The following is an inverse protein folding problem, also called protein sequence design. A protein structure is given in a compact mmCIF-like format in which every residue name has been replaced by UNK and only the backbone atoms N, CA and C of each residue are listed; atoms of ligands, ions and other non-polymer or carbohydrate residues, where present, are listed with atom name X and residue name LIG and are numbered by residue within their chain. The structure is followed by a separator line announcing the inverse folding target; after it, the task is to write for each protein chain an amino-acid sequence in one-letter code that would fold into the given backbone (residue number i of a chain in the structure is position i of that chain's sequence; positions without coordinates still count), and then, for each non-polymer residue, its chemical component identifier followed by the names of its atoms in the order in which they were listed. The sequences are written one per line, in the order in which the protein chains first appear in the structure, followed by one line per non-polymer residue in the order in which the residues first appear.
data_IF_905781221770
#
_entry.id   IF_905781221770
#
_cell.length_a   1.000
_cell.length_b   1.000
_cell.length_c   1.000
_cell.angle_alpha   90.00
_cell.angle_beta   90.00
_cell.angle_gamma   90.00
#
_symmetry.space_group_name_H-M   'P 1'
#
loop_
_entity.id
_entity.type
_entity.pdbx_description
1 polymer ?
#
# COMPACT_ATOMS: atom_id res chain seq x y z
N UNK A 1 -68.14 17.14 -54.12
CA UNK A 1 -66.87 16.12 -54.41
C UNK A 1 -65.89 17.08 -53.57
N UNK A 2 -65.45 16.89 -52.62
CA UNK A 2 -64.24 15.91 -52.30
C UNK A 2 -62.99 16.51 -53.17
N UNK A 3 -62.26 16.97 -52.53
CA UNK A 3 -60.97 16.92 -51.91
C UNK A 3 -59.79 17.95 -50.98
N UNK A 4 -59.15 17.85 -49.51
CA UNK A 4 -58.91 18.68 -48.87
C UNK A 4 -57.10 18.77 -49.18
N UNK A 5 -57.04 20.40 -48.28
CA UNK A 5 -56.17 20.50 -47.24
C UNK A 5 -54.62 19.84 -47.34
N UNK A 6 -53.97 21.10 -47.37
CA UNK A 6 -52.18 20.90 -47.37
C UNK A 6 -52.25 21.66 -46.16
N UNK A 7 -51.69 20.69 -44.92
CA UNK A 7 -51.03 21.02 -43.48
C UNK A 7 -49.99 21.20 -43.52
N UNK A 8 -48.89 21.96 -43.71
CA UNK A 8 -47.67 21.66 -43.31
C UNK A 8 -47.47 22.38 -41.85
N UNK A 9 -46.57 21.08 -41.36
CA UNK A 9 -45.71 21.00 -40.18
C UNK A 9 -46.27 22.11 -39.00
N UNK A 10 -46.07 21.24 -37.96
CA UNK A 10 -44.54 21.46 -36.95
C UNK A 10 -45.23 20.50 -35.53
N UNK A 11 -44.44 19.56 -35.70
CA UNK A 11 -44.04 18.70 -34.62
C UNK A 11 -42.82 18.61 -33.71
N UNK A 12 -42.70 19.58 -32.95
CA UNK A 12 -41.77 19.44 -32.24
C UNK A 12 -41.29 18.58 -31.29
N UNK A 13 -40.36 17.83 -31.77
CA UNK A 13 -39.34 16.36 -30.72
C UNK A 13 -38.32 17.09 -30.17
N UNK A 14 -39.15 17.73 -29.00
CA UNK A 14 -38.24 17.65 -27.66
C UNK A 14 -37.01 16.41 -27.84
N UNK A 15 -36.09 16.19 -28.25
CA UNK A 15 -35.10 15.39 -27.96
C UNK A 15 -34.06 16.15 -27.12
N UNK A 16 -34.62 15.22 -25.73
CA UNK A 16 -32.89 15.76 -24.69
C UNK A 16 -32.27 15.02 -24.60
N UNK A 17 -30.93 15.29 -25.76
CA UNK A 17 -29.81 15.07 -25.87
C UNK A 17 -28.97 15.22 -24.69
N UNK A 18 -29.16 14.22 -23.52
CA UNK A 18 -28.28 14.23 -22.19
C UNK A 18 -26.84 13.96 -23.10
N UNK A 19 -26.24 15.19 -23.45
CA UNK A 19 -25.01 14.76 -24.07
C UNK A 19 -24.11 14.81 -22.70
N UNK A 20 -23.82 13.30 -22.29
CA UNK A 20 -23.23 13.00 -21.32
C UNK A 20 -21.52 12.90 -22.08
N UNK A 21 -21.00 13.94 -22.08
CA UNK A 21 -19.42 14.69 -22.01
C UNK A 21 -18.70 13.44 -21.35
N UNK A 22 -18.37 12.03 -21.94
CA UNK A 22 -17.61 11.39 -21.38
C UNK A 22 -16.37 11.98 -21.80
N UNK A 23 -16.11 12.82 -21.19
CA UNK A 23 -14.23 13.21 -21.30
C UNK A 23 -13.86 11.97 -21.11
N UNK A 24 -13.06 11.09 -21.54
CA UNK A 24 -12.14 10.60 -22.33
C UNK A 24 -11.49 10.42 -20.64
N UNK A 25 -11.90 9.64 -19.97
CA UNK A 25 -11.21 9.00 -18.34
C UNK A 25 -9.70 8.70 -18.48
N UNK A 26 -8.71 9.33 -18.37
CA UNK A 26 -7.49 9.28 -18.72
C UNK A 26 -7.15 7.76 -17.38
N UNK A 27 -6.65 6.35 -18.01
CA UNK A 27 -5.82 5.54 -17.41
C UNK A 27 -5.59 6.10 -16.08
N UNK A 28 -5.84 5.94 -14.76
CA UNK A 28 -4.81 6.05 -13.76
C UNK A 28 -3.68 5.32 -13.83
N UNK A 29 -2.35 5.74 -13.22
CA UNK A 29 -0.97 5.19 -13.67
C UNK A 29 -0.69 4.48 -12.24
N UNK A 30 -1.42 3.55 -11.51
CA UNK A 30 -1.45 3.25 -10.45
C UNK A 30 -0.51 2.26 -10.25
N UNK A 31 -0.04 1.74 -9.11
CA UNK A 31 1.14 0.23 -8.84
C UNK A 31 0.98 -0.72 -8.46
N UNK A 32 -0.52 -0.61 -7.73
CA UNK A 32 -0.61 -2.05 -6.74
C UNK A 32 -2.28 -2.47 -7.10
N UNK A 33 -3.13 -1.06 -7.28
CA UNK A 33 -4.04 -1.14 -8.09
C UNK A 33 -4.08 -1.13 -9.60
N UNK A 34 -5.12 -1.64 -10.48
CA UNK A 34 -4.88 -1.96 -12.17
C UNK A 34 -5.92 -0.75 -12.68
N UNK A 35 -5.13 -0.13 -12.90
CA UNK A 35 -5.64 1.25 -13.87
C UNK A 35 -7.24 1.01 -14.53
N UNK A 36 -7.02 -0.36 -15.86
CA UNK A 36 -7.91 -0.65 -16.01
C UNK A 36 -9.04 -1.45 -15.37
N UNK A 37 -8.96 -1.87 -14.50
CA UNK A 37 -9.99 -2.22 -13.98
C UNK A 37 -10.62 -1.15 -12.84
N UNK A 38 -9.89 -0.34 -12.71
CA UNK A 38 -10.59 1.30 -12.16
C UNK A 38 -11.44 1.98 -12.74
N UNK A 39 -11.08 1.82 -14.08
CA UNK A 39 -11.64 2.41 -15.26
C UNK A 39 -13.33 1.61 -15.62
N UNK A 40 -12.94 0.25 -15.77
CA UNK A 40 -14.38 -0.74 -15.30
C UNK A 40 -15.11 -0.79 -14.95
N UNK A 41 -14.81 -0.51 -13.60
CA UNK A 41 -15.36 -0.96 -11.88
C UNK A 41 -16.29 1.07 -12.20
N UNK A 42 -15.68 2.21 -12.41
CA UNK A 42 -16.39 3.33 -12.53
C UNK A 42 -17.32 3.30 -13.63
N UNK A 43 -17.37 2.82 -14.56
CA UNK A 43 -18.25 2.37 -16.21
C UNK A 43 -19.26 1.50 -15.23
N UNK A 44 -19.51 0.32 -14.41
CA UNK A 44 -20.41 -0.43 -13.62
C UNK A 44 -20.88 0.33 -12.49
N UNK A 45 -20.70 1.37 -12.05
CA UNK A 45 -21.56 2.51 -11.05
C UNK A 45 -21.70 3.21 -11.91
N UNK A 46 -21.53 3.43 -13.34
CA UNK A 46 -22.18 4.74 -13.95
C UNK A 46 -23.57 3.56 -14.47
N UNK A 47 -23.36 2.72 -14.85
CA UNK A 47 -24.27 1.53 -15.24
C UNK A 47 -25.64 1.35 -14.27
N UNK A 48 -25.42 1.59 -12.90
CA UNK A 48 -25.74 1.23 -11.60
C UNK A 48 -25.73 -0.27 -11.04
N UNK A 49 -24.22 -0.84 -11.71
CA UNK A 49 -23.67 -2.28 -11.31
C UNK A 49 -24.06 -2.50 -9.54
N UNK A 50 -24.82 -2.94 -8.55
CA UNK A 50 -24.89 -3.22 -7.26
C UNK A 50 -23.96 -3.45 -6.32
N UNK A 51 -23.03 -4.59 -6.82
CA UNK A 51 -22.00 -4.47 -5.76
C UNK A 51 -20.78 -3.28 -5.96
N UNK A 52 -20.60 -3.00 -6.87
CA UNK A 52 -19.75 -1.61 -7.68
C UNK A 52 -20.24 -0.69 -6.66
N UNK A 53 -21.83 -0.38 -6.87
CA UNK A 53 -22.28 0.65 -6.35
C UNK A 53 -22.19 0.42 -4.34
N UNK A 54 -22.34 -0.69 -3.75
CA UNK A 54 -21.86 -1.07 -2.48
C UNK A 54 -20.25 -0.37 -2.04
N UNK A 55 -19.64 -1.56 -2.92
CA UNK A 55 -18.55 -0.91 -2.62
C UNK A 55 -17.83 0.36 -2.62
N UNK A 56 -18.53 1.20 -3.25
CA UNK A 56 -18.46 2.62 -3.63
C UNK A 56 -18.60 3.40 -2.22
N UNK A 57 -20.21 2.93 -1.77
CA UNK A 57 -20.79 3.31 -0.44
C UNK A 57 -19.61 3.28 0.40
N UNK A 58 -19.37 1.87 0.65
CA UNK A 58 -17.95 2.02 1.74
C UNK A 58 -16.85 2.96 1.82
N UNK A 59 -16.15 2.66 0.20
CA UNK A 59 -15.41 4.09 0.45
C UNK A 59 -15.52 5.47 0.30
N UNK A 60 -16.95 5.74 -0.16
CA UNK A 60 -16.93 7.06 0.67
C UNK A 60 -17.78 7.21 1.97
N UNK A 61 -18.11 6.23 2.48
CA UNK A 61 -18.34 6.22 4.45
C UNK A 61 -16.79 6.10 5.14
N UNK A 62 -15.86 5.36 4.57
CA UNK A 62 -14.55 5.63 5.15
C UNK A 62 -14.11 7.04 4.85
N UNK A 63 -13.60 7.39 3.74
CA UNK A 63 -13.40 8.66 3.59
C UNK A 63 -14.31 10.04 4.21
N UNK A 64 -15.23 10.16 4.34
CA UNK A 64 -16.07 11.08 4.89
C UNK A 64 -15.39 11.66 6.09
N UNK A 65 -15.51 11.06 6.92
CA UNK A 65 -14.27 11.28 8.62
C UNK A 65 -13.63 12.12 8.34
N UNK A 66 -12.39 11.66 7.10
CA UNK A 66 -11.49 12.20 6.88
C UNK A 66 -11.32 13.74 6.56
N UNK A 67 -12.45 13.99 6.16
CA UNK A 67 -13.05 15.78 5.50
C UNK A 67 -12.42 16.45 6.68
N UNK A 68 -12.86 16.47 7.83
CA UNK A 68 -13.04 17.44 9.01
C UNK A 68 -11.38 17.17 9.78
N UNK A 69 -10.42 15.71 9.51
CA UNK A 69 -9.62 15.81 10.22
C UNK A 69 -7.93 17.02 9.69
N UNK A 70 -7.63 17.46 11.41
CA UNK A 70 -6.63 18.22 11.11
C UNK A 70 -5.45 17.38 9.90
N UNK A 71 -4.53 18.42 9.32
CA UNK A 71 -3.90 17.93 8.47
C UNK A 71 -2.26 17.13 9.42
N UNK A 72 -1.71 16.36 8.69
CA UNK A 72 -0.82 15.39 9.90
C UNK A 72 0.44 16.31 9.79
N UNK A 73 1.59 16.66 10.76
CA UNK A 73 2.52 17.26 10.66
C UNK A 73 3.84 16.73 11.33
N UNK A 74 5.15 16.84 10.62
CA UNK A 74 5.77 15.95 11.75
C UNK A 74 6.40 17.13 13.13
N UNK A 75 6.58 18.10 12.39
CA UNK A 75 7.19 19.41 13.12
C UNK A 75 6.84 19.67 14.35
N UNK A 76 5.73 19.42 14.95
CA UNK A 76 5.12 19.45 15.90
C UNK A 76 5.59 18.38 17.07
N UNK A 77 6.38 18.22 17.17
CA UNK A 77 6.39 16.58 17.74
C UNK A 77 7.52 17.38 19.08
N UNK A 78 7.11 16.95 20.54
CA UNK A 78 7.95 17.25 21.57
C UNK A 78 8.94 17.08 21.85
N UNK A 79 9.26 15.70 21.34
CA UNK A 79 10.65 14.64 20.92
C UNK A 79 11.64 15.58 20.11
N UNK A 80 12.34 16.10 20.07
CA UNK A 80 13.33 16.57 18.55
C UNK A 80 14.18 15.38 18.42
N UNK A 81 14.67 15.24 16.99
CA UNK A 81 15.13 14.18 16.70
C UNK A 81 16.90 14.78 17.05
N UNK A 82 17.54 13.43 16.90
CA UNK A 82 19.36 14.22 17.71
C UNK A 82 20.01 15.07 16.63
N UNK A 83 19.36 15.72 14.94
CA UNK A 83 19.87 16.48 14.01
C UNK A 83 19.57 17.80 15.15
N UNK A 84 18.77 17.94 15.85
CA UNK A 84 17.89 19.74 16.31
C UNK A 84 16.90 19.78 15.02
N UNK A 85 16.82 19.14 13.92
CA UNK A 85 15.82 19.65 12.80
C UNK A 85 14.58 18.88 13.08
N UNK A 86 13.31 19.65 12.86
CA UNK A 86 12.22 19.35 13.40
C UNK A 86 11.30 18.51 12.09
N UNK A 87 12.20 19.05 11.08
CA UNK A 87 11.68 18.33 9.55
C UNK A 87 12.47 16.84 9.27
N UNK A 88 13.08 16.36 10.36
CA UNK A 88 13.39 15.04 10.57
C UNK A 88 12.55 14.04 10.79
N UNK A 89 12.44 13.07 10.30
CA UNK A 89 10.97 12.00 10.78
C UNK A 89 11.85 10.83 11.68
N UNK A 90 11.31 10.82 13.10
CA UNK A 90 11.55 10.36 14.08
C UNK A 90 10.63 9.01 14.70
N UNK A 91 10.99 7.96 14.83
CA UNK A 91 10.07 7.14 15.84
C UNK A 91 11.11 6.39 16.72
N UNK A 92 10.19 5.46 17.24
CA UNK A 92 10.74 4.29 18.41
C UNK A 92 10.57 3.03 17.89
N UNK A 93 11.78 2.41 17.80
CA UNK A 93 11.51 0.68 17.77
C UNK A 93 10.75 0.25 18.49
N UNK A 94 9.53 -0.76 18.30
CA UNK A 94 8.61 -1.14 18.90
C UNK A 94 8.77 -2.28 19.98
N UNK A 95 9.43 -2.79 20.12
CA UNK A 95 9.89 -4.12 20.29
C UNK A 95 10.82 -3.99 21.44
N UNK A 96 11.28 -2.39 21.55
CA UNK A 96 12.37 -2.51 22.87
C UNK A 96 11.73 -2.14 24.09
N UNK A 97 12.57 -2.48 24.87
CA UNK A 97 12.14 -2.04 26.27
C UNK A 97 12.88 -1.65 27.57
N UNK A 98 12.56 -0.70 28.48
CA UNK A 98 13.62 -0.66 29.39
C UNK A 98 14.68 -1.80 29.98
N UNK A 99 15.57 -2.17 30.34
CA UNK A 99 16.56 -3.00 30.46
C UNK A 99 16.25 -3.01 32.56
N UNK A 100 15.58 -4.38 33.02
CA UNK A 100 15.36 -4.55 33.92
C UNK A 100 16.44 -4.78 34.87
N UNK A 101 18.45 -4.98 34.15
CA UNK A 101 19.06 -5.17 34.73
C UNK A 101 20.28 -4.09 34.74
N UNK A 102 19.84 -2.57 34.81
CA UNK A 102 20.53 -1.61 34.35
C UNK A 102 19.65 -0.78 35.68
N UNK A 103 20.24 0.03 36.43
CA UNK A 103 19.72 1.41 37.06
C UNK A 103 18.81 2.21 36.07
N UNK A 104 19.51 2.49 34.69
CA UNK A 104 18.63 3.60 34.27
C UNK A 104 17.62 2.97 33.13
N UNK A 105 17.67 1.76 32.99
CA UNK A 105 16.97 1.26 32.12
C UNK A 105 17.51 0.81 30.78
N UNK A 106 18.62 1.28 30.61
CA UNK A 106 19.62 1.37 29.41
C UNK A 106 20.73 0.57 29.34
N UNK A 107 20.96 0.23 27.90
CA UNK A 107 19.92 0.30 26.48
C UNK A 107 18.86 -0.31 26.45
N UNK A 108 18.30 0.05 26.06
CA UNK A 108 16.70 -0.46 25.59
C UNK A 108 17.07 -2.43 25.18
N UNK A 109 16.48 -3.66 25.90
CA UNK A 109 16.52 -4.66 25.35
C UNK A 109 15.22 -4.92 24.39
N UNK A 110 15.28 -5.56 23.36
CA UNK A 110 14.26 -6.10 22.32
C UNK A 110 13.88 -7.74 22.85
N UNK A 111 12.35 -7.23 23.13
CA UNK A 111 11.17 -8.19 23.12
C UNK A 111 10.32 -8.18 22.44
N UNK A 112 10.57 -9.16 21.44
CA UNK A 112 10.03 -9.87 19.97
C UNK A 112 8.43 -9.94 20.57
N UNK A 113 7.53 -9.14 19.17
CA UNK A 113 6.40 -8.96 19.30
C UNK A 113 5.84 -8.26 20.17
N UNK A 114 6.29 -8.03 21.13
CA UNK A 114 5.40 -7.34 22.50
C UNK A 114 5.88 -5.65 22.44
N UNK A 115 4.88 -4.84 21.91
CA UNK A 115 4.75 -3.89 21.70
C UNK A 115 5.12 -2.56 22.70
N UNK A 116 6.26 -1.76 23.14
CA UNK A 116 6.15 -1.31 24.03
C UNK A 116 5.63 -0.29 23.43
N UNK A 117 4.55 0.59 24.28
CA UNK A 117 3.48 1.70 24.33
C UNK A 117 4.26 2.99 23.93
N UNK A 118 5.61 3.22 24.81
CA UNK A 118 6.58 4.25 23.80
C UNK A 118 6.68 4.96 23.21
N UNK A 119 6.41 4.08 22.02
CA UNK A 119 6.05 4.36 20.76
C UNK A 119 5.23 5.71 20.34
N UNK A 120 4.02 5.77 21.07
CA UNK A 120 3.07 6.80 20.83
C UNK A 120 3.51 8.18 21.70
N UNK A 121 4.70 8.40 22.38
CA UNK A 121 5.49 9.67 22.64
C UNK A 121 6.28 9.75 21.52
N UNK A 122 6.33 9.35 19.99
CA UNK A 122 6.64 10.45 18.95
C UNK A 122 5.87 9.71 17.85
N UNK A 123 4.75 11.03 17.36
CA UNK A 123 3.82 10.28 16.69
C UNK A 123 4.28 10.10 15.43
N UNK A 124 4.76 10.29 14.11
CA UNK A 124 5.25 10.36 13.16
C UNK A 124 5.39 9.47 12.87
N UNK A 125 5.15 8.15 13.09
CA UNK A 125 4.68 6.73 12.96
C UNK A 125 2.95 6.51 12.29
N UNK A 126 2.73 6.91 13.57
CA UNK A 126 1.22 6.97 13.23
C UNK A 126 0.65 7.85 12.47
N UNK A 127 1.10 9.14 12.06
CA UNK A 127 0.66 10.18 11.37
C UNK A 127 0.99 9.42 9.45
N UNK A 128 2.56 8.97 9.40
CA UNK A 128 2.55 8.59 8.42
C UNK A 128 1.91 7.48 7.51
N UNK A 129 1.81 6.43 8.68
CA UNK A 129 0.66 5.16 8.51
C UNK A 129 -0.86 6.14 7.77
N UNK A 130 -0.96 7.12 9.17
CA UNK A 130 -3.21 7.14 8.76
C UNK A 130 -2.69 8.07 7.40
N UNK A 131 -1.81 9.10 6.88
CA UNK A 131 -1.52 9.84 6.02
C UNK A 131 -1.48 8.89 4.86
N UNK A 132 -1.01 7.74 4.68
CA UNK A 132 -1.38 7.40 3.72
C UNK A 132 -2.32 6.02 3.41
N UNK A 133 -3.35 5.73 4.72
CA UNK A 133 -4.66 5.63 4.43
C UNK A 133 -5.72 6.28 4.00
N UNK A 134 -5.27 7.62 4.82
CA UNK A 134 -6.31 8.68 3.79
C UNK A 134 -6.21 9.08 2.32
N UNK A 135 -4.97 9.57 2.49
CA UNK A 135 -4.53 9.62 0.90
C UNK A 135 -5.48 8.61 0.06
N UNK A 136 -4.92 7.18 0.08
CA UNK A 136 -5.41 6.41 -0.23
C UNK A 136 -6.89 6.41 -0.33
N UNK A 137 -8.08 6.73 0.54
CA UNK A 137 -9.23 6.60 0.60
C UNK A 137 -9.62 7.75 -0.06
N UNK A 138 -8.80 9.14 0.15
CA UNK A 138 -9.75 10.12 -0.52
C UNK A 138 -9.47 10.06 -1.90
N UNK A 139 -8.56 9.77 -2.46
CA UNK A 139 -8.01 9.55 -3.69
C UNK A 139 -9.33 8.49 -4.68
N UNK A 140 -9.32 7.37 -3.92
CA UNK A 140 -10.01 5.96 -4.41
C UNK A 140 -11.91 7.32 -4.27
N UNK A 141 -12.45 7.44 -2.95
CA UNK A 141 -13.92 8.46 -3.21
C UNK A 141 -13.64 9.75 -4.18
N UNK A 142 -12.52 10.39 -4.12
CA UNK A 142 -12.61 11.08 -5.24
C UNK A 142 -12.79 10.62 -6.97
N UNK A 143 -11.72 9.19 -7.28
CA UNK A 143 -11.57 9.06 -8.11
C UNK A 143 -13.45 8.71 -8.58
N UNK A 144 -13.77 8.03 -7.88
CA UNK A 144 -15.38 7.28 -7.85
C UNK A 144 -17.28 8.23 -8.00
N UNK A 145 -16.16 9.28 -7.14
CA UNK A 145 -17.59 10.52 -7.20
C UNK A 145 -17.40 11.37 -8.22
N UNK A 146 -16.24 11.62 -7.89
CA UNK A 146 -16.07 13.42 -9.47
C UNK A 146 -16.02 14.03 -8.03
N UNK A 147 -16.20 14.52 -6.69
CA UNK A 147 -16.14 15.23 -5.70
C UNK A 147 -15.38 15.77 -5.32
N UNK A 148 -15.29 16.91 -5.83
CA UNK A 148 -13.75 17.89 -5.60
C UNK A 148 -12.95 18.02 -4.21
N UNK A 149 -14.39 18.03 -3.26
CA UNK A 149 -13.75 17.96 -2.01
C UNK A 149 -13.23 16.86 -1.21
N UNK A 150 -12.95 15.43 -1.81
CA UNK A 150 -12.00 14.65 -1.20
C UNK A 150 -10.49 14.71 -2.18
N UNK A 151 -10.64 15.09 -3.15
CA UNK A 151 -9.34 15.38 -3.80
C UNK A 151 -8.72 16.65 -3.52
N UNK A 152 -9.51 18.08 -3.34
CA UNK A 152 -8.95 19.03 -1.91
C UNK A 152 -8.21 18.55 -0.48
N UNK A 153 -9.20 17.75 -0.02
CA UNK A 153 -8.88 17.25 1.33
C UNK A 153 -7.23 16.48 1.38
N UNK A 154 -7.12 15.80 0.37
CA UNK A 154 -5.87 15.19 -0.19
C UNK A 154 -4.99 15.72 -0.46
N UNK A 155 -5.26 16.74 -1.36
CA UNK A 155 -3.96 17.76 -1.63
C UNK A 155 -3.41 18.55 0.23
N UNK A 156 -4.12 18.94 0.82
CA UNK A 156 -3.98 19.74 2.12
C UNK A 156 -2.92 18.65 2.79
N UNK A 157 -3.53 17.39 2.78
CA UNK A 157 -2.81 16.80 3.84
C UNK A 157 -1.38 16.32 3.03
N UNK A 158 -1.36 16.35 1.70
CA UNK A 158 -0.17 15.92 1.27
C UNK A 158 0.96 16.92 1.19
N UNK A 159 0.29 18.23 1.00
CA UNK A 159 1.03 19.54 1.14
C UNK A 159 1.49 19.76 2.27
N UNK A 160 0.82 19.78 3.10
CA UNK A 160 1.61 20.23 4.98
C UNK A 160 2.49 18.77 4.69
N UNK A 161 2.46 17.59 4.64
CA UNK A 161 3.33 16.41 5.06
C UNK A 161 4.68 16.22 4.05
N UNK A 162 4.51 17.03 2.86
CA UNK A 162 5.21 16.51 2.16
C UNK A 162 5.98 18.37 1.13
N UNK A 163 5.54 19.33 1.17
CA UNK A 163 5.98 20.18 0.01
C UNK A 163 5.82 21.33 0.74
N UNK A 164 4.89 21.67 1.50
CA UNK A 164 5.19 23.01 2.54
C UNK A 164 6.35 23.16 3.17
N UNK A 165 7.09 24.30 2.69
CA UNK A 165 8.61 24.19 3.61
C UNK A 165 8.66 24.52 5.17
N UNK A 166 7.48 25.20 5.20
CA UNK A 166 7.31 24.75 7.04
C UNK A 166 7.03 23.86 7.87
N UNK A 167 6.24 23.04 6.76
CA UNK A 167 5.93 21.74 7.85
C UNK A 167 6.53 20.57 7.02
N UNK A 168 7.36 20.80 5.89
CA UNK A 168 7.07 18.94 5.31
C UNK A 168 8.31 18.07 5.80
N UNK A 169 8.07 17.15 5.75
CA UNK A 169 9.04 15.88 5.92
C UNK A 169 10.54 16.15 5.19
N UNK A 170 11.17 16.02 5.51
CA UNK A 170 12.90 15.92 4.72
C UNK A 170 12.97 14.16 4.41
N UNK A 171 13.36 14.08 2.95
CA UNK A 171 13.34 12.75 2.51
C UNK A 171 14.15 12.00 2.97
N UNK A 172 13.93 11.53 4.34
CA UNK A 172 15.10 10.67 4.85
C UNK A 172 14.24 10.09 6.23
N UNK A 173 14.85 8.34 6.57
CA UNK A 173 14.26 8.44 7.80
C UNK A 173 15.81 7.64 8.96
N UNK A 174 16.30 8.48 9.01
CA UNK A 174 17.58 8.48 9.61
C UNK A 174 17.28 8.13 11.29
N UNK A 175 16.12 8.44 11.40
CA UNK A 175 15.66 9.20 13.01
C UNK A 175 14.84 7.77 12.95
N UNK A 176 14.06 7.36 12.47
CA UNK A 176 13.03 6.08 12.15
C UNK A 176 13.58 4.96 13.10
N UNK A 177 12.68 4.43 14.04
CA UNK A 177 12.39 2.74 14.86
C UNK A 177 14.00 3.38 15.59
N UNK A 178 14.65 4.26 16.46
CA UNK A 178 15.73 4.54 17.22
C UNK A 178 15.10 3.99 18.59
N UNK A 179 16.35 3.26 19.02
CA UNK A 179 16.47 2.71 20.48
C UNK A 179 17.02 3.66 21.46
N UNK A 180 16.52 3.67 22.83
CA UNK A 180 16.90 4.50 23.84
C UNK A 180 17.72 3.74 24.52
N UNK A 181 19.32 4.26 24.57
CA UNK A 181 20.73 3.78 24.47
C UNK A 181 21.28 3.02 23.36
N UNK A 182 20.90 3.22 22.40
CA UNK A 182 21.65 2.43 21.70
C UNK A 182 21.69 3.63 19.97
N UNK A 183 22.84 3.88 20.08
CA UNK A 183 23.33 4.65 18.47
C UNK A 183 23.52 3.88 17.52
N UNK A 184 23.32 2.67 17.37
CA UNK A 184 23.77 1.46 16.57
C UNK A 184 22.57 2.32 15.41
N UNK A 185 23.18 2.02 14.02
CA UNK A 185 22.51 2.04 12.78
C UNK A 185 21.71 0.54 12.42
N UNK A 186 20.06 0.40 12.61
CA UNK A 186 19.43 -0.63 11.56
C UNK A 186 18.75 -0.45 10.53
N UNK A 187 18.74 -1.52 9.98
CA UNK A 187 18.09 -1.84 8.58
C UNK A 187 17.10 -2.02 8.93
N UNK A 188 16.18 -1.75 9.62
CA UNK A 188 14.46 -1.55 10.29
C UNK A 188 13.89 -0.40 10.42
N UNK A 189 14.42 1.05 9.85
CA UNK A 189 14.09 2.28 9.66
C UNK A 189 13.11 2.31 8.67
N UNK A 190 12.97 1.61 7.16
CA UNK A 190 12.44 2.11 6.42
C UNK A 190 10.98 0.91 6.44
N UNK A 191 10.86 0.07 7.85
CA UNK A 191 9.54 -0.73 7.42
C UNK A 191 8.05 0.53 8.10
N UNK A 192 8.71 1.87 8.15
CA UNK A 192 8.08 2.83 9.08
C UNK A 192 7.04 3.29 7.68
N UNK A 193 7.51 3.53 6.79
CA UNK A 193 7.14 4.16 5.19
C UNK A 193 6.74 3.14 4.55
N UNK A 194 6.64 1.91 5.05
CA UNK A 194 6.15 0.63 4.25
C UNK A 194 4.75 0.51 3.34
N UNK A 195 3.98 1.62 3.66
CA UNK A 195 2.77 1.82 3.27
C UNK A 195 2.83 3.20 2.29
N UNK A 196 3.75 3.99 1.45
CA UNK A 196 4.00 4.95 1.30
C UNK A 196 3.56 4.28 -0.59
N UNK A 197 3.87 3.32 -1.04
CA UNK A 197 3.23 2.42 -1.91
C UNK A 197 2.13 2.55 -2.48
N UNK A 198 0.85 2.75 -1.43
CA UNK A 198 -0.68 2.84 -1.12
C UNK A 198 -0.68 4.09 -1.35
N UNK A 199 -0.43 5.18 -0.84
CA UNK A 199 -0.12 6.60 -0.67
C UNK A 199 -0.22 7.28 -2.17
N UNK A 200 1.02 6.66 -2.50
CA UNK A 200 1.10 7.02 -4.46
C UNK A 200 0.37 6.67 -4.92
N UNK A 201 -0.42 5.32 -4.90
CA UNK A 201 -1.90 5.06 -5.49
C UNK A 201 -3.00 5.61 -5.32
N UNK A 202 -2.93 6.57 -4.28
CA UNK A 202 -3.89 7.31 -4.13
C UNK A 202 -3.95 8.57 -4.93
N UNK A 203 -2.39 8.98 -4.54
CA UNK A 203 -1.87 10.36 -5.97
C UNK A 203 -2.43 10.02 -6.64
N UNK A 204 -2.05 8.27 -7.57
CA UNK A 204 -2.22 8.80 -9.14
C UNK A 204 -4.02 8.75 -9.35
N UNK A 205 -4.56 8.69 -8.30
CA UNK A 205 -6.24 8.88 -8.76
C UNK A 205 -6.33 10.47 -8.40
N UNK A 206 -5.73 11.26 -8.22
CA UNK A 206 -5.99 13.00 -7.81
C UNK A 206 -5.61 13.11 -8.96
N UNK A 207 -4.93 12.47 -9.94
CA UNK A 207 -4.48 13.62 -11.16
C UNK A 207 -5.79 14.20 -11.96
N UNK A 208 -5.47 15.45 -12.78
CA UNK A 208 -6.77 15.45 -13.66
C UNK A 208 -7.71 16.45 -12.48
N UNK A 209 -7.68 16.50 -10.85
CA UNK A 209 -7.90 17.35 -10.13
C UNK A 209 -7.93 19.04 -10.27
N UNK A 210 -8.79 19.58 -10.24
CA UNK A 210 -8.30 21.07 -9.68
C UNK A 210 -7.63 21.45 -9.21
N UNK A 211 -7.69 20.63 -7.46
CA UNK A 211 -6.79 21.27 -6.24
C UNK A 211 -5.23 20.31 -6.57
N UNK A 212 -5.61 19.00 -7.40
CA UNK A 212 -4.02 18.20 -7.10
C UNK A 212 -3.05 18.73 -8.30
N UNK A 213 -2.69 19.85 -8.64
CA UNK A 213 -2.00 20.08 -10.00
C UNK A 213 -0.83 19.81 -10.58
N UNK A 214 -0.36 19.86 -11.71
CA UNK A 214 0.80 19.22 -12.57
C UNK A 214 1.85 19.61 -11.52
N UNK A 215 2.29 20.72 -11.04
CA UNK A 215 2.97 21.33 -10.13
C UNK A 215 2.96 20.84 -8.69
N UNK A 216 2.17 20.76 -8.39
CA UNK A 216 1.98 19.97 -6.59
C UNK A 216 2.40 18.54 -6.94
N UNK A 217 2.17 17.38 -8.30
CA UNK A 217 2.51 16.37 -8.35
C UNK A 217 4.37 16.45 -9.06
N UNK A 218 4.84 16.88 -9.38
CA UNK A 218 6.40 17.01 -9.84
C UNK A 218 6.80 17.67 -8.49
N UNK A 219 6.53 18.32 -7.73
CA UNK A 219 7.06 18.65 -6.73
C UNK A 219 6.96 17.45 -5.37
N UNK A 220 6.61 16.39 -5.45
CA UNK A 220 5.81 15.29 -4.74
C UNK A 220 6.94 13.97 -5.84
N UNK A 221 6.94 13.90 -7.30
CA UNK A 221 8.19 13.37 -7.45
C UNK A 221 9.59 13.70 -6.97
N UNK A 222 9.51 15.08 -7.08
CA UNK A 222 11.01 15.36 -6.43
C UNK A 222 11.25 15.10 -5.39
N UNK A 223 10.20 14.87 -4.19
CA UNK A 223 10.64 14.66 -2.62
C UNK A 223 10.85 13.01 -2.86
N UNK A 224 10.01 12.14 -3.27
CA UNK A 224 10.02 10.80 -3.69
C UNK A 224 11.57 10.43 -4.58
N UNK A 225 11.85 11.29 -5.41
CA UNK A 225 13.96 11.25 -5.97
C UNK A 225 14.62 11.30 -5.16
N UNK A 226 14.13 12.32 -4.24
CA UNK A 226 15.56 12.39 -3.19
C UNK A 226 15.47 11.14 -1.98
N UNK A 227 14.06 10.69 -1.46
CA UNK A 227 13.88 9.47 -0.89
C UNK A 227 14.49 8.40 -1.14
N UNK A 228 14.49 8.27 -2.32
CA UNK A 228 14.64 6.77 -3.05
C UNK A 228 16.19 7.26 -3.23
N UNK A 229 16.50 8.32 -3.60
CA UNK A 229 18.35 8.57 -3.55
C UNK A 229 18.81 8.13 -2.15
N UNK A 230 18.52 8.48 -1.37
CA UNK A 230 18.18 8.56 0.04
C UNK A 230 18.82 6.64 0.40
N UNK A 231 17.58 5.99 0.13
CA UNK A 231 17.35 4.36 0.03
C UNK A 231 18.48 3.77 -0.36
N UNK A 232 18.58 4.24 -2.09
CA UNK A 232 20.23 3.44 -2.37
C UNK A 232 21.03 3.47 -2.04
N UNK A 233 21.72 4.83 -1.52
CA UNK A 233 22.87 5.36 -1.04
C UNK A 233 23.22 5.22 0.57
N UNK A 234 22.81 5.87 1.34
CA UNK A 234 22.46 5.92 2.49
C UNK A 234 23.23 4.57 3.35
N UNK A 235 23.38 4.80 4.80
CA UNK A 235 24.05 3.55 5.08
C UNK A 235 22.87 2.61 6.44
N UNK A 236 21.38 3.71 6.44
CA UNK A 236 20.27 2.74 6.85
C UNK A 236 19.61 2.06 5.73
N UNK A 237 19.40 2.50 4.90
CA UNK A 237 18.67 2.19 3.21
C UNK A 237 19.88 1.04 2.69
N UNK A 238 20.78 1.19 2.68
CA UNK A 238 21.80 -0.25 2.68
C UNK A 238 21.29 -1.38 3.76
N UNK A 239 21.64 -0.78 5.10
CA UNK A 239 21.35 -1.82 6.20
C UNK A 239 19.55 -2.51 5.78
N UNK A 240 18.66 -1.74 5.05
CA UNK A 240 17.47 -2.14 5.19
C UNK A 240 17.43 -3.50 4.22
N UNK A 241 17.87 -2.70 2.71
CA UNK A 241 17.86 -3.41 1.58
C UNK A 241 18.51 -4.86 1.70
N UNK A 242 20.13 -4.71 2.79
CA UNK A 242 19.93 -5.91 3.15
C UNK A 242 19.84 -7.00 4.14
N UNK A 243 18.42 -6.54 4.53
CA UNK A 243 18.00 -7.41 5.66
C UNK A 243 17.25 -8.66 5.30
N UNK A 244 17.52 -9.74 5.50
CA UNK A 244 17.00 -10.86 5.07
C UNK A 244 15.90 -11.43 4.94
N UNK A 245 14.70 -10.76 6.08
CA UNK A 245 13.50 -11.09 6.17
C UNK A 245 12.61 -10.38 5.46
N UNK A 246 11.50 -10.36 5.76
CA UNK A 246 10.13 -9.28 5.37
C UNK A 246 10.55 -7.72 4.91
N UNK A 247 11.67 -7.04 6.34
CA UNK A 247 11.83 -5.80 5.98
C UNK A 247 12.52 -5.28 4.76
N UNK A 248 13.37 -6.32 4.04
CA UNK A 248 13.95 -6.53 2.57
C UNK A 248 13.02 -6.77 1.50
N UNK A 249 11.83 -7.41 1.75
CA UNK A 249 10.96 -7.72 0.51
C UNK A 249 10.50 -5.93 0.73
N UNK A 250 9.75 -5.30 1.67
CA UNK A 250 9.10 -4.52 1.78
C UNK A 250 10.12 -3.43 1.04
N UNK A 251 11.57 -3.31 1.15
CA UNK A 251 12.51 -2.44 0.88
C UNK A 251 12.05 -2.42 -0.71
N UNK A 252 12.71 -3.60 -1.24
CA UNK A 252 12.15 -4.19 -2.77
C UNK A 252 10.55 -3.00 -3.16
N UNK A 253 9.59 -3.59 -2.50
CA UNK A 253 8.49 -3.12 -3.17
C UNK A 253 8.85 -1.29 -2.88
N UNK A 254 9.49 -0.63 -1.63
CA UNK A 254 9.14 0.78 -1.99
C UNK A 254 10.10 1.17 -2.89
N UNK A 255 11.36 0.65 -3.06
CA UNK A 255 12.58 1.29 -4.01
C UNK A 255 11.81 1.13 -5.21
N UNK A 256 11.35 -0.07 -5.90
CA UNK A 256 10.56 0.14 -7.29
C UNK A 256 9.98 0.76 -7.46
N UNK A 257 8.35 0.88 -6.66
CA UNK A 257 7.28 1.70 -6.61
C UNK A 257 8.04 3.07 -6.77
N UNK A 258 8.50 3.87 -6.11
CA UNK A 258 9.36 4.93 -6.02
C UNK A 258 9.70 4.94 -7.15
N UNK A 259 10.84 4.05 -7.73
CA UNK A 259 11.60 4.04 -9.10
C UNK A 259 10.68 4.59 -10.29
N UNK A 260 9.26 4.32 -10.31
CA UNK A 260 8.54 3.99 -11.26
C UNK A 260 7.29 4.82 -11.06
N UNK A 261 7.28 5.71 -10.41
CA UNK A 261 6.62 6.71 -9.40
C UNK A 261 7.48 8.05 -10.01
N UNK A 262 8.70 7.82 -10.21
CA UNK A 262 9.89 9.32 -10.30
C UNK A 262 10.32 8.88 -12.11
N UNK A 263 9.68 7.52 -12.46
CA UNK A 263 9.89 7.45 -14.01
C UNK A 263 10.92 6.91 -14.60
N UNK A 264 11.67 6.25 -13.16
CA UNK A 264 12.68 5.36 -13.94
C UNK A 264 12.95 4.12 -13.62
N UNK A 265 11.57 4.07 -15.50
CA UNK A 265 11.74 2.30 -15.23
C UNK A 265 12.65 1.40 -15.35
N UNK A 266 13.64 2.27 -16.19
CA UNK A 266 15.02 1.56 -16.24
C UNK A 266 15.59 0.65 -14.58
N UNK A 267 15.57 1.81 -13.96
CA UNK A 267 16.18 1.65 -12.44
C UNK A 267 15.12 0.79 -11.51
N UNK A 268 14.31 0.31 -11.79
CA UNK A 268 12.96 0.12 -11.53
C UNK A 268 13.26 -2.29 -11.63
N UNK A 269 13.36 -2.06 -13.16
CA UNK A 269 13.58 -3.08 -14.12
C UNK A 269 14.92 -3.99 -13.52
N UNK A 270 16.21 -2.94 -13.12
CA UNK A 270 17.52 -3.24 -12.66
C UNK A 270 17.83 -3.76 -11.34
N UNK A 271 16.06 -3.38 -10.35
CA UNK A 271 16.75 -3.26 -8.95
C UNK A 271 15.55 -5.28 -8.90
N UNK A 272 15.05 -5.40 -9.55
CA UNK A 272 14.16 -6.09 -9.56
C UNK A 272 15.11 -7.74 -10.15
N UNK A 273 15.73 -7.38 -11.28
CA UNK A 273 16.41 -8.37 -11.88
C UNK A 273 17.86 -8.50 -10.45
N UNK A 274 18.60 -7.28 -10.16
CA UNK A 274 19.97 -7.71 -8.97
C UNK A 274 19.62 -8.31 -8.16
N UNK A 275 17.81 -7.81 -7.41
CA UNK A 275 17.82 -8.29 -5.61
C UNK A 275 16.91 -8.65 -5.17
N UNK A 276 15.48 -8.60 -6.44
CA UNK A 276 14.28 -9.28 -6.13
C UNK A 276 14.42 -10.42 -6.60
N UNK A 277 14.85 -11.13 -7.60
CA UNK A 277 15.07 -12.08 -7.87
C UNK A 277 16.13 -13.13 -6.76
N UNK A 278 17.23 -12.43 -6.55
CA UNK A 278 17.78 -13.34 -5.51
C UNK A 278 17.19 -13.79 -4.00
N UNK A 279 16.59 -12.34 -4.18
CA UNK A 279 15.81 -12.64 -2.29
C UNK A 279 14.67 -13.71 -2.56
N UNK A 280 13.97 -14.20 -3.00
CA UNK A 280 13.42 -15.01 -3.48
C UNK A 280 14.04 -16.70 -3.20
N UNK A 281 15.47 -16.39 -3.57
CA UNK A 281 16.41 -17.99 -3.39
C UNK A 281 16.70 -17.61 -1.80
N UNK A 282 16.81 -16.62 -1.48
CA UNK A 282 17.10 -16.56 -0.04
C UNK A 282 15.98 -16.80 1.48
N UNK A 283 14.74 -16.19 0.68
CA UNK A 283 13.89 -15.86 1.87
C UNK A 283 13.20 -16.64 1.65
N UNK A 284 12.91 -18.12 0.67
CA UNK A 284 11.70 -18.77 0.66
C UNK A 284 12.52 -20.62 0.78
N UNK A 285 12.04 -21.70 1.46
CA UNK A 285 12.30 -22.65 1.19
C UNK A 285 12.51 -23.93 0.25
N UNK A 286 12.57 -24.66 -0.26
CA UNK A 286 12.00 -25.65 -1.21
C UNK A 286 10.64 -25.68 -1.53
N UNK A 287 10.06 -25.92 -0.30
CA UNK A 287 8.67 -25.84 -0.25
C UNK A 287 7.55 -24.88 -0.22
N UNK A 288 8.54 -23.72 0.05
CA UNK A 288 7.75 -22.55 0.30
C UNK A 288 7.74 -21.83 2.20
N UNK A 289 8.73 -22.47 2.82
CA UNK A 289 8.54 -22.21 4.12
C UNK A 289 9.52 -20.94 4.23
N UNK A 290 8.77 -20.06 5.15
CA UNK A 290 9.69 -18.77 5.14
C UNK A 290 10.06 -18.55 6.19
N UNK A 291 11.85 -19.56 6.26
CA UNK A 291 12.07 -19.32 7.54
C UNK A 291 12.62 -18.18 8.66
N UNK A 292 12.75 -17.34 7.90
CA UNK A 292 13.16 -15.80 8.71
C UNK A 292 11.96 -15.44 9.59
N UNK A 293 10.57 -15.99 9.01
CA UNK A 293 9.45 -15.78 9.68
C UNK A 293 9.14 -16.57 10.69
N UNK A 294 9.98 -17.74 10.89
CA UNK A 294 8.90 -18.68 11.17
C UNK A 294 9.47 -19.00 12.43
N UNK A 295 10.64 -17.93 12.50
CA UNK A 295 11.53 -18.52 13.95
C UNK A 295 11.02 -16.65 14.99
N UNK A 296 9.80 -16.27 14.17
CA UNK A 296 9.10 -15.02 15.27
C UNK A 296 8.39 -15.37 16.47
N UNK A 297 8.03 -15.10 17.09
CA UNK A 297 6.74 -15.16 18.71
C UNK A 297 5.77 -14.41 17.93
N UNK A 298 5.47 -13.70 16.69
CA UNK A 298 3.77 -13.95 15.90
C UNK A 298 4.33 -14.73 14.72
N UNK A 299 5.16 -15.39 14.17
CA UNK A 299 5.44 -16.42 13.30
C UNK A 299 4.26 -16.44 12.25
N UNK A 300 2.84 -16.79 12.65
CA UNK A 300 1.77 -17.08 11.51
C UNK A 300 1.32 -15.11 10.65
N UNK A 301 1.55 -13.94 12.04
CA UNK A 301 1.40 -12.83 11.54
C UNK A 301 2.34 -12.10 10.32
N UNK A 302 3.84 -12.82 11.04
CA UNK A 302 4.96 -12.47 10.02
C UNK A 302 4.97 -12.82 8.44
N UNK A 303 4.63 -14.74 8.68
CA UNK A 303 4.67 -15.01 7.43
C UNK A 303 3.50 -14.32 6.24
N UNK A 304 2.55 -14.22 6.69
CA UNK A 304 1.20 -13.29 6.02
C UNK A 304 1.55 -12.03 5.68
N UNK A 305 2.77 -10.97 6.59
CA UNK A 305 3.00 -9.83 5.95
C UNK A 305 4.10 -10.07 5.16
N UNK A 306 4.98 -11.31 5.09
CA UNK A 306 6.02 -11.16 4.21
C UNK A 306 5.16 -11.81 2.67
N UNK A 307 4.30 -12.49 2.69
CA UNK A 307 3.74 -12.75 1.81
C UNK A 307 3.08 -12.41 1.11
N UNK A 308 2.24 -11.25 1.41
CA UNK A 308 1.63 -9.53 1.12
C UNK A 308 2.89 -8.71 0.52
N UNK A 309 3.58 -8.77 1.03
CA UNK A 309 4.83 -8.07 0.79
C UNK A 309 5.44 -8.05 -1.03
N UNK A 310 5.33 -9.60 -0.44
CA UNK A 310 5.83 -10.39 -2.23
C UNK A 310 4.79 -9.93 -3.41
N UNK A 311 3.27 -9.93 -2.66
CA UNK A 311 2.17 -10.34 -3.60
C UNK A 311 2.21 -9.19 -4.29
N UNK A 312 2.61 -7.77 -3.43
CA UNK A 312 2.45 -6.18 -4.20
C UNK A 312 3.34 -5.91 -4.77
N UNK A 313 5.04 -6.50 -4.05
CA UNK A 313 5.92 -6.80 -5.31
C UNK A 313 5.96 -7.35 -6.46
N UNK A 314 5.65 -8.52 -6.79
CA UNK A 314 4.76 -9.31 -7.63
C UNK A 314 3.75 -7.89 -8.84
N UNK A 315 2.65 -7.56 -8.36
CA UNK A 315 2.18 -6.80 -8.94
C UNK A 315 2.87 -5.42 -9.32
N UNK A 316 3.42 -4.56 -8.29
CA UNK A 316 4.40 -3.60 -8.74
C UNK A 316 5.38 -4.29 -10.09
N UNK A 317 5.85 -5.13 -10.07
CA UNK A 317 6.85 -5.55 -11.14
C UNK A 317 6.26 -5.58 -12.34
N UNK A 318 4.55 -5.79 -12.69
CA UNK A 318 4.69 -5.86 -13.97
C UNK A 318 4.57 -4.97 -14.40
N UNK A 319 4.27 -3.24 -14.09
CA UNK A 319 4.60 -2.30 -14.02
C UNK A 319 6.15 -2.28 -14.95
N UNK A 320 6.42 -2.54 -14.64
CA UNK A 320 8.05 -2.71 -14.93
C UNK A 320 8.33 -3.58 -16.05
N UNK A 321 7.07 -4.37 -16.46
CA UNK A 321 7.12 -5.34 -17.52
C UNK A 321 7.92 -7.10 -17.35
N UNK A 322 7.60 -7.12 -15.82
CA UNK A 322 8.71 -8.26 -15.44
C UNK A 322 7.30 -9.40 -14.77
N UNK A 323 7.03 -10.00 -15.00
CA UNK A 323 5.82 -11.04 -14.19
C UNK A 323 6.73 -12.39 -13.53
N UNK A 324 7.03 -11.61 -11.99
CA UNK A 324 6.96 -12.24 -10.73
C UNK A 324 6.39 -13.43 -10.46
N UNK A 325 5.22 -13.57 -10.69
CA UNK A 325 4.37 -14.45 -10.08
C UNK A 325 4.60 -15.94 -10.75
N UNK A 326 5.05 -15.98 -11.90
CA UNK A 326 5.62 -17.14 -12.96
C UNK A 326 7.20 -17.58 -12.72
N UNK A 327 7.85 -16.35 -11.64
CA UNK A 327 9.52 -16.47 -11.46
C UNK A 327 9.63 -17.55 -10.95
N UNK A 328 10.42 -18.72 -11.07
CA UNK A 328 11.07 -19.87 -10.45
C UNK A 328 12.34 -19.73 -10.08
N UNK A 329 13.00 -19.58 -8.65
CA UNK A 329 14.57 -19.08 -8.31
C UNK A 329 15.34 -20.99 -9.01
N UNK A 330 16.46 -20.74 -9.29
CA UNK A 330 17.89 -22.11 -9.32
C UNK A 330 17.34 -23.05 -8.46
N UNK A 331 17.13 -23.27 -7.16
CA UNK A 331 16.62 -24.03 -6.32
C UNK A 331 14.77 -24.66 -6.62
N UNK A 332 14.39 -24.26 -7.25
CA UNK A 332 12.80 -23.83 -7.56
C UNK A 332 12.05 -23.27 -6.66
N UNK A 333 12.13 -22.48 -6.20
CA UNK A 333 11.41 -21.83 -5.05
C UNK A 333 10.90 -20.38 -6.00
N UNK A 334 9.02 -20.42 -5.56
CA UNK A 334 8.29 -19.76 -5.89
C UNK A 334 7.66 -18.98 -4.84
N UNK A 335 6.54 -17.93 -5.40
CA UNK A 335 5.63 -17.29 -4.65
C UNK A 335 4.38 -18.19 -4.87
N UNK A 336 4.40 -19.11 -5.52
CA UNK A 336 3.15 -20.09 -5.48
C UNK A 336 3.53 -20.65 -4.18
N UNK A 337 5.07 -21.50 -4.24
CA UNK A 337 5.06 -22.65 -3.35
C UNK A 337 5.44 -21.79 -1.98
N UNK A 338 5.45 -20.63 -1.77
CA UNK A 338 5.11 -19.97 -0.70
C UNK A 338 3.29 -19.87 0.00
N UNK A 339 3.07 -19.40 -1.08
CA UNK A 339 1.17 -19.36 -0.82
C UNK A 339 0.45 -21.10 -0.43
N UNK A 340 1.18 -22.21 -1.40
CA UNK A 340 0.55 -23.66 -1.21
C UNK A 340 1.41 -24.07 0.03
N UNK A 341 2.49 -23.51 0.78
CA UNK A 341 2.80 -24.07 1.69
C UNK A 341 2.23 -23.32 3.33
N UNK A 342 1.38 -22.31 3.31
CA UNK A 342 0.48 -21.56 3.69
C UNK A 342 -1.23 -22.21 3.78
N UNK A 343 -1.30 -22.43 2.56
CA UNK A 343 -2.65 -23.30 2.80
C UNK A 343 -3.47 -24.00 3.40
N UNK A 344 -2.87 -24.84 4.44
CA UNK A 344 -3.00 -26.08 5.29
C UNK A 344 -3.58 -25.47 6.58
N UNK A 345 -2.37 -24.28 6.88
CA UNK A 345 -2.71 -23.65 8.28
C UNK A 345 -4.00 -22.73 7.97
N UNK A 346 -4.04 -22.25 7.02
CA UNK A 346 -5.12 -20.65 6.73
C UNK A 346 -6.65 -21.86 6.57
N UNK A 347 -6.47 -22.94 6.29
CA UNK A 347 -7.65 -23.99 6.02
C UNK A 347 -7.82 -24.49 6.99
N UNK A 348 -6.78 -24.44 8.36
CA UNK A 348 -6.91 -25.21 9.57
C UNK A 348 -6.80 -27.07 9.78
N UNK A 349 -6.35 -27.42 8.47
CA UNK A 349 -5.93 -28.90 8.30
C UNK A 349 -5.02 -29.38 8.66
N UNK A 350 -4.19 -28.20 8.77
CA UNK A 350 -2.69 -28.42 9.65
C UNK A 350 -2.84 -27.70 11.31
N UNK A 351 -2.31 -28.18 12.32
CA UNK A 351 -2.55 -26.84 13.38
C UNK A 351 -1.61 -26.13 13.08
N UNK A 352 -0.96 -25.28 13.04
CA UNK A 352 0.27 -23.89 13.20
C UNK A 352 1.44 -24.43 14.32
N UNK A 353 2.51 -25.00 13.74
CA UNK A 353 3.28 -25.61 14.77
C UNK A 353 4.48 -24.70 15.47
N UNK A 354 4.19 -22.89 15.02
CA UNK A 354 5.15 -22.09 15.79
C UNK A 354 4.76 -21.59 16.42
N UNK A 355 5.67 -20.63 17.06
CA UNK A 355 5.08 -19.29 18.17
C UNK A 355 4.02 -18.52 17.68
N UNK A 356 3.07 -18.43 18.30
CA UNK A 356 2.30 -17.10 17.88
C UNK A 356 1.60 -16.22 18.81
N UNK A 357 2.56 -15.97 19.76
CA UNK A 357 1.88 -14.91 20.97
C UNK A 357 0.55 -14.24 20.61
N UNK A 358 0.55 -13.44 19.60
CA UNK A 358 -0.83 -12.80 19.72
C UNK A 358 -1.96 -13.89 19.09
N UNK A 359 -3.15 -13.53 18.89
CA UNK A 359 -4.22 -14.02 18.14
C UNK A 359 -4.08 -14.50 16.75
N UNK A 360 -4.39 -15.60 16.83
CA UNK A 360 -4.09 -17.09 15.47
C UNK A 360 -5.29 -16.65 14.93
N UNK A 361 -5.05 -15.95 13.64
CA UNK A 361 -6.33 -15.57 12.37
C UNK A 361 -5.94 -15.74 11.01
N UNK A 362 -6.49 -17.33 11.01
CA UNK A 362 -6.21 -18.31 9.55
C UNK A 362 -6.87 -16.60 8.38
N UNK A 363 -7.56 -15.57 8.71
CA UNK A 363 -8.01 -15.01 7.37
C UNK A 363 -7.42 -14.28 7.32
N UNK A 364 -5.86 -13.68 7.88
CA UNK A 364 -5.18 -13.14 7.02
C UNK A 364 -4.46 -13.40 5.83
N UNK A 365 -4.29 -14.95 5.56
CA UNK A 365 -4.36 -15.55 4.57
C UNK A 365 -5.61 -14.99 3.23
N UNK A 366 -6.12 -14.69 4.08
CA UNK A 366 -7.26 -14.32 2.60
C UNK A 366 -7.24 -13.58 1.61
N UNK A 367 -6.77 -12.22 1.81
CA UNK A 367 -6.59 -11.03 0.96
C UNK A 367 -5.52 -11.73 -0.13
N UNK A 368 -4.66 -12.20 0.00
CA UNK A 368 -3.47 -13.09 -0.77
C UNK A 368 -3.91 -14.21 -1.96
N UNK A 369 -5.17 -15.20 -1.07
CA UNK A 369 -5.84 -16.35 -1.60
C UNK A 369 -6.47 -16.24 -2.70
N UNK A 370 -7.25 -14.49 -2.55
CA UNK A 370 -7.80 -14.02 -3.56
C UNK A 370 -6.80 -13.62 -4.97
N UNK A 371 -6.29 -12.89 -4.36
CA UNK A 371 -4.91 -12.36 -6.07
C UNK A 371 -4.66 -13.56 -6.26
N UNK A 372 -4.19 -14.72 -5.42
CA UNK A 372 -3.86 -15.49 -6.38
C UNK A 372 -4.78 -16.71 -7.14
N UNK A 373 -6.31 -16.57 -6.51
CA UNK A 373 -7.30 -16.98 -7.02
C UNK A 373 -7.53 -16.89 -8.86
N UNK A 374 -6.72 -15.73 -9.22
CA UNK A 374 -6.42 -14.60 -10.51
C UNK A 374 -5.44 -15.25 -11.07
N UNK A 375 -4.57 -15.10 -10.60
CA UNK A 375 -2.82 -15.67 -10.99
C UNK A 375 -2.98 -17.00 -11.22
N UNK A 376 -3.17 -18.17 -10.19
CA UNK A 376 -2.81 -19.63 -10.32
C UNK A 376 -4.42 -20.16 -10.47
N UNK A 377 -4.33 -20.40 -11.61
CA UNK A 377 -5.86 -21.12 -11.77
C UNK A 377 -5.75 -22.60 -11.33
N UNK A 378 -4.78 -23.45 -11.15
CA UNK A 378 -4.50 -24.65 -10.33
C UNK A 378 -4.71 -25.05 -8.93
N UNK A 379 -4.71 -23.74 -8.30
CA UNK A 379 -4.91 -23.65 -7.19
C UNK A 379 -6.09 -23.95 -6.62
N UNK A 380 -6.76 -24.72 -5.48
CA UNK A 380 -7.62 -24.94 -4.79
C UNK A 380 -7.68 -24.14 -3.85
N UNK A 381 -8.49 -22.80 -3.86
CA UNK A 381 -9.18 -21.80 -2.89
C UNK A 381 -9.80 -21.48 -2.12
N UNK A 382 -10.96 -22.35 -2.38
CA UNK A 382 -12.43 -22.57 -2.03
C UNK A 382 -12.52 -22.44 -0.46
N UNK A 383 -11.49 -23.24 0.25
CA UNK A 383 -11.48 -23.27 1.45
C UNK A 383 -10.91 -21.54 2.78
N UNK A 384 -10.11 -21.29 1.77
CA UNK A 384 -10.32 -19.87 2.13
C UNK A 384 -10.99 -18.38 1.68
N UNK A 385 -11.50 -18.72 0.36
CA UNK A 385 -12.55 -18.03 0.02
C UNK A 385 -13.85 -17.88 0.52
N UNK A 386 -14.62 -19.15 0.63
CA UNK A 386 -16.28 -19.30 0.38
C UNK A 386 -16.85 -17.88 1.07
N UNK A 387 -16.64 -18.37 2.65
CA UNK A 387 -17.28 -17.34 3.35
C UNK A 387 -17.18 -15.87 3.02
N UNK A 388 -16.16 -15.67 2.82
CA UNK A 388 -15.12 -13.93 2.21
C UNK A 388 -15.94 -13.63 0.71
N UNK A 389 -15.73 -14.88 -0.04
CA UNK A 389 -16.04 -14.42 -1.67
C UNK A 389 -17.23 -14.29 -1.76
N UNK A 390 -18.12 -14.48 -1.21
CA UNK A 390 -19.43 -13.68 -1.33
C UNK A 390 -20.13 -12.60 -1.06
N UNK A 391 -19.51 -11.84 0.24
CA UNK A 391 -18.96 -10.82 0.51
C UNK A 391 -18.87 -10.08 -0.27
N UNK A 392 -17.39 -10.43 -0.82
CA UNK A 392 -16.26 -10.05 -1.78
C UNK A 392 -17.27 -9.77 -3.17
N UNK A 393 -17.73 -10.41 -3.44
CA UNK A 393 -18.66 -10.21 -4.86
C UNK A 393 -20.23 -9.31 -4.79
N UNK A 394 -20.92 -9.43 -3.42
CA UNK A 394 -21.75 -9.02 -2.91
C UNK A 394 -21.22 -7.37 -2.87
N UNK A 395 -19.84 -7.00 -3.03
CA UNK A 395 -19.22 -5.14 -2.54
C UNK A 395 -18.97 -4.49 -1.41
N UNK A 396 -19.64 -5.86 -0.47
CA UNK A 396 -19.06 -5.40 1.20
C UNK A 396 -17.40 -5.38 1.43
N UNK A 397 -16.62 -5.71 0.56
CA UNK A 397 -15.24 -5.35 0.50
C UNK A 397 -14.84 -4.04 -0.36
N UNK A 398 -14.09 -3.12 -0.03
CA UNK A 398 -13.69 -2.36 -0.92
C UNK A 398 -12.81 -2.65 -1.98
N UNK A 399 -11.91 -3.71 -1.59
CA UNK A 399 -11.08 -4.32 -2.46
C UNK A 399 -11.91 -5.06 -4.00
N UNK A 400 -13.22 -5.28 -3.86
CA UNK A 400 -13.93 -5.05 -5.51
C UNK A 400 -13.86 -4.08 -6.30
N UNK A 401 -13.34 -2.98 -5.77
CA UNK A 401 -12.97 -2.06 -6.63
C UNK A 401 -11.34 -1.53 -6.82
N UNK A 402 -10.78 -1.90 -6.06
CA UNK A 402 -9.23 -1.86 -5.94
C UNK A 402 -8.38 -2.71 -6.55
N UNK A 403 -9.04 -4.03 -6.75
CA UNK A 403 -8.20 -4.66 -7.13
C UNK A 403 -7.21 -5.00 -8.44
N UNK A 404 -6.60 -5.82 -8.34
CA UNK A 404 -5.29 -5.67 -9.15
C UNK A 404 -5.67 -6.97 -10.92
N UNK A 405 -6.42 -7.76 -10.23
CA UNK A 405 -6.92 -8.90 -10.78
C UNK A 405 -8.26 -9.11 -10.85
N UNK A 406 -8.87 -9.66 -11.81
CA UNK A 406 -10.39 -10.51 -12.11
C UNK A 406 -10.64 -12.01 -11.07
#
# INVERSE_FOLDING_TARGET
MKKPLFTLLFLLLFSFNFSISLSAQIKPNTFLMNGELLLQNKLKIAANDEPCLAARRIIVYAATPILTREPYTIVNKTIAPLSGDTHDYMSLAPYWWPNPNTATGLPYIRKDGQTNPQVNEVKDNSYLQALSQDVRLLGLAYFYTNEEKYAQKATELLEVFFLNSATRMNPNLKYAQTIRGDLTVYGTCTVDSEHLPELLDGVQLLVGSKSWTSTKHEALKNWFSEYLTWMLTSEWGKKASNAPNNIGTYYDLQVITYALFVGNKTLAKALIEKQTFPRIETQLGVNGEQVLELVRTNAWTYCNKNLDGWFSLASVAESAGINLWDYTSTSGKSLKKALQWMLPYGAKTKVWPYQQIGLFKPEYLTPMARVASAIYKDLKLDTQLSATHTRFVAGAYLELLTSRYQ
#
